data_IF_872767105234
#
_entry.id   IF_872767105234
#
_cell.length_a   1.000
_cell.length_b   1.000
_cell.length_c   1.000
_cell.angle_alpha   90.00
_cell.angle_beta   90.00
_cell.angle_gamma   90.00
#
_symmetry.space_group_name_H-M   'P 1'
#
loop_
_entity.id
_entity.type
_entity.pdbx_description
1 polymer ?
#
# COMPACT_ATOMS: atom_id res chain seq x y z
N UNK A 1 -14.30 -7.70 -0.83
CA UNK A 1 -14.56 -5.66 -1.42
C UNK A 1 -13.92 -6.19 -2.52
N UNK A 2 -15.13 -5.85 -3.46
CA UNK A 2 -14.74 -5.70 -5.31
C UNK A 2 -14.55 -4.51 -5.76
N UNK A 3 -14.04 -3.59 -5.12
CA UNK A 3 -13.56 -1.97 -5.06
C UNK A 3 -12.10 -2.17 -4.63
N UNK A 4 -11.27 -2.06 -5.81
CA UNK A 4 -9.89 -1.94 -4.76
C UNK A 4 -9.63 -0.31 -4.38
N UNK A 5 -8.74 0.05 -3.02
CA UNK A 5 -8.48 1.27 -2.70
C UNK A 5 -7.75 1.71 -4.22
N UNK A 6 -8.20 3.44 -3.96
CA UNK A 6 -8.20 4.60 -4.87
C UNK A 6 -6.28 4.77 -5.00
N UNK A 7 -5.22 4.72 -5.83
CA UNK A 7 -3.89 5.26 -5.99
C UNK A 7 -3.58 6.25 -5.31
N UNK A 8 -4.41 7.38 -5.23
CA UNK A 8 -4.17 8.45 -4.29
C UNK A 8 -4.55 8.24 -3.66
N UNK A 9 -5.26 7.61 -2.96
CA UNK A 9 -5.57 6.93 -1.49
C UNK A 9 -4.69 6.17 -0.37
N UNK A 10 -4.20 5.03 -1.52
CA UNK A 10 -2.96 4.49 -0.75
C UNK A 10 -1.62 5.21 -0.86
N UNK A 11 -1.55 6.34 -1.88
CA UNK A 11 0.01 7.52 -1.98
C UNK A 11 0.08 8.24 -0.62
N UNK A 12 -1.58 8.84 -0.46
CA UNK A 12 -1.82 9.40 0.57
C UNK A 12 -1.45 8.65 2.02
N UNK A 13 -2.00 7.71 2.42
CA UNK A 13 -1.63 6.33 3.51
C UNK A 13 -0.26 6.78 3.41
N UNK A 14 0.89 6.01 2.72
CA UNK A 14 2.11 6.12 2.55
C UNK A 14 2.79 7.08 2.79
N UNK A 15 2.38 8.12 2.25
CA UNK A 15 2.94 9.55 2.61
C UNK A 15 3.03 9.81 4.41
N UNK A 16 1.60 9.69 5.11
CA UNK A 16 1.75 9.98 6.50
C UNK A 16 2.31 9.15 7.28
N UNK A 17 3.05 8.20 6.78
CA UNK A 17 3.79 7.17 7.52
C UNK A 17 5.64 8.22 7.57
N UNK A 18 5.63 8.80 6.60
CA UNK A 18 6.82 9.36 6.32
C UNK A 18 8.10 8.13 5.91
N UNK A 19 7.52 7.06 4.66
CA UNK A 19 8.10 6.09 4.07
C UNK A 19 8.98 6.84 3.52
N UNK A 20 10.57 6.11 3.38
CA UNK A 20 11.45 6.82 1.73
C UNK A 20 11.80 5.34 1.85
N UNK A 21 12.06 4.55 1.68
CA UNK A 21 12.02 3.02 1.02
C UNK A 21 13.29 2.40 1.78
N UNK A 22 13.34 2.91 3.13
CA UNK A 22 14.88 2.65 3.57
C UNK A 22 14.34 1.14 5.31
N UNK A 23 12.80 1.63 5.52
CA UNK A 23 12.26 0.54 6.26
C UNK A 23 11.81 -0.41 5.86
N UNK A 24 11.45 -1.99 6.24
CA UNK A 24 10.90 -2.75 5.86
C UNK A 24 9.00 -2.34 5.62
N UNK A 25 8.50 -2.89 4.75
CA UNK A 25 7.20 -2.03 4.47
C UNK A 25 6.56 -3.46 4.28
N UNK A 26 5.33 -3.82 4.98
CA UNK A 26 4.77 -4.66 4.65
C UNK A 26 3.10 -4.33 4.57
N UNK A 27 2.26 -4.85 3.52
CA UNK A 27 0.69 -4.88 3.33
C UNK A 27 0.05 -6.53 3.57
N UNK A 28 -0.48 -6.55 4.56
CA UNK A 28 -0.79 -8.15 5.07
C UNK A 28 -1.99 -8.30 4.25
N UNK A 29 -2.89 -6.98 3.60
CA UNK A 29 -4.21 -7.65 3.21
C UNK A 29 -4.17 -7.34 1.38
N UNK A 30 -3.24 -7.33 0.91
CA UNK A 30 -2.85 -6.68 -0.36
C UNK A 30 -3.66 -6.53 -1.31
N UNK A 31 -4.36 -7.57 -1.27
CA UNK A 31 -5.64 -7.89 -2.67
C UNK A 31 -5.04 -7.36 -4.07
N UNK A 32 -5.13 -6.55 -4.53
CA UNK A 32 -4.85 -5.85 -6.18
C UNK A 32 -3.47 -5.63 -5.94
N UNK A 33 -2.97 -5.55 -5.46
CA UNK A 33 -1.49 -4.71 -4.44
C UNK A 33 -1.21 -3.17 -4.74
N UNK A 34 -2.47 -2.37 -4.71
CA UNK A 34 -2.55 -0.81 -4.65
C UNK A 34 -1.74 -0.45 -3.75
N UNK A 35 -1.31 -0.65 -2.39
CA UNK A 35 -0.53 -0.26 -1.92
C UNK A 35 1.08 -0.31 -1.76
N UNK A 36 1.37 -1.66 -1.74
CA UNK A 36 2.77 -2.23 -1.62
C UNK A 36 3.23 -1.44 -3.38
N UNK A 37 2.47 -1.27 -4.43
CA UNK A 37 2.74 -0.63 -5.76
C UNK A 37 3.35 0.64 -5.30
N UNK A 38 2.25 1.52 -4.83
CA UNK A 38 2.35 2.71 -4.57
C UNK A 38 3.74 3.00 -3.35
N UNK A 39 3.97 2.19 -2.64
CA UNK A 39 4.94 2.17 -2.00
C UNK A 39 6.71 2.26 -2.36
N UNK A 40 6.56 0.80 -3.81
CA UNK A 40 7.53 1.01 -4.16
C UNK A 40 7.90 2.29 -5.42
N UNK A 41 6.23 2.89 -6.26
CA UNK A 41 6.73 4.00 -6.76
C UNK A 41 7.11 5.15 -6.03
N UNK A 42 6.79 5.57 -4.64
CA UNK A 42 7.57 6.12 -3.84
C UNK A 42 8.67 6.34 -3.58
N UNK A 43 9.39 4.84 -3.05
CA UNK A 43 10.29 4.33 -2.70
C UNK A 43 11.51 4.98 -3.80
N UNK A 44 11.15 4.80 -4.81
CA UNK A 44 11.96 5.40 -5.87
C UNK A 44 11.86 6.48 -6.64
N UNK A 45 11.04 7.29 -6.36
CA UNK A 45 10.58 8.48 -6.45
C UNK A 45 10.15 8.47 -7.64
N UNK A 46 9.60 7.50 -7.89
CA UNK A 46 8.71 7.65 -9.52
C UNK A 46 7.84 8.65 -9.72
N UNK A 47 7.99 9.77 -10.69
CA UNK A 47 7.23 10.56 -11.22
C UNK A 47 5.68 10.15 -11.22
N UNK A 48 4.60 10.79 -10.74
CA UNK A 48 3.19 9.73 -10.98
C UNK A 48 3.03 10.33 -12.44
N UNK A 49 2.48 11.13 -12.81
CA UNK A 49 3.08 11.16 -14.43
C UNK A 49 3.52 10.77 -15.64
N UNK A 50 4.54 10.41 -15.25
CA UNK A 50 5.68 9.91 -16.05
C UNK A 50 5.18 8.74 -17.18
N UNK A 51 4.05 8.02 -17.03
CA UNK A 51 3.41 7.22 -17.88
C UNK A 51 1.99 7.82 -19.04
N UNK A 52 1.82 8.98 -18.02
CA UNK A 52 0.88 9.96 -18.29
C UNK A 52 0.56 10.82 -19.94
N UNK A 53 -0.26 10.96 -20.59
CA UNK A 53 -0.65 11.98 -21.47
C UNK A 53 -1.60 12.97 -20.87
N UNK A 54 -0.76 14.03 -21.27
CA UNK A 54 -1.56 15.38 -20.54
C UNK A 54 -2.48 16.36 -21.95
N UNK A 55 -3.56 16.72 -21.64
CA UNK A 55 -4.02 17.65 -22.63
C UNK A 55 -3.08 18.92 -23.29
N UNK A 56 -2.30 19.00 -22.17
CA UNK A 56 -1.43 20.41 -22.11
C UNK A 56 -0.27 20.12 -23.14
N UNK A 57 -0.01 18.88 -23.72
CA UNK A 57 0.91 18.28 -24.29
C UNK A 57 0.49 18.69 -26.43
N UNK A 58 -0.52 18.85 -26.08
CA UNK A 58 -1.57 19.44 -27.66
C UNK A 58 -1.60 20.96 -27.69
N UNK A 59 -1.44 21.15 -26.73
CA UNK A 59 -1.24 23.25 -26.92
C UNK A 59 -0.48 23.58 -28.03
N UNK A 60 -0.86 24.75 -28.89
CA UNK A 60 0.17 24.70 -30.33
C UNK A 60 1.23 25.77 -29.78
N UNK A 61 1.19 26.33 -28.44
CA UNK A 61 2.54 27.02 -27.94
C UNK A 61 3.71 26.54 -26.82
N UNK A 62 3.26 25.00 -26.68
CA UNK A 62 4.20 23.74 -26.09
C UNK A 62 4.78 23.33 -26.96
N UNK A 63 6.10 23.65 -26.73
CA UNK A 63 7.04 22.57 -27.24
C UNK A 63 7.13 21.48 -27.26
N UNK A 64 7.34 20.50 -27.70
CA UNK A 64 7.55 18.80 -27.68
C UNK A 64 8.84 18.70 -27.18
N UNK A 65 9.39 19.86 -27.17
CA UNK A 65 11.02 19.37 -26.47
C UNK A 65 10.77 19.40 -25.09
N UNK A 66 10.26 20.20 -24.28
CA UNK A 66 10.06 20.41 -23.04
C UNK A 66 9.58 19.23 -21.69
N UNK A 67 8.42 18.78 -22.94
CA UNK A 67 7.46 17.41 -22.18
C UNK A 67 8.54 15.82 -21.98
N UNK A 68 9.75 16.31 -23.65
CA UNK A 68 10.86 15.08 -22.97
C UNK A 68 11.68 15.33 -22.35
N UNK A 69 12.22 16.98 -22.19
CA UNK A 69 13.55 17.18 -21.06
C UNK A 69 12.87 16.58 -19.67
N UNK A 70 11.70 17.07 -19.56
CA UNK A 70 10.73 17.31 -18.66
C UNK A 70 10.95 15.31 -17.69
N UNK A 71 10.42 14.56 -18.79
CA UNK A 71 10.22 13.15 -18.29
C UNK A 71 11.74 12.78 -18.15
N UNK A 72 12.52 13.17 -19.18
CA UNK A 72 13.82 12.72 -18.82
C UNK A 72 14.35 12.74 -17.55
N UNK A 73 14.19 14.93 -16.99
CA UNK A 73 14.88 14.70 -15.89
C UNK A 73 14.14 14.29 -14.48
N UNK A 74 12.81 13.93 -14.83
CA UNK A 74 11.83 12.95 -13.85
C UNK A 74 12.25 11.55 -13.46
N UNK A 75 12.65 10.87 -14.79
CA UNK A 75 13.16 9.56 -14.66
C UNK A 75 14.92 9.69 -14.20
N UNK A 76 15.76 10.62 -14.69
CA UNK A 76 16.99 10.60 -13.85
C UNK A 76 17.01 11.11 -12.35
N UNK A 77 15.55 11.50 -11.15
CA UNK A 77 15.48 11.36 -10.38
C UNK A 77 14.74 10.32 -9.69
N UNK A 78 14.95 9.20 -10.42
CA UNK A 78 14.50 7.92 -9.65
C UNK A 78 15.34 7.63 -8.85
N UNK A 79 15.50 7.15 -7.52
CA UNK A 79 16.47 6.52 -6.93
C UNK A 79 16.56 4.76 -7.23
N UNK A 80 18.02 4.85 -7.08
CA UNK A 80 18.26 3.18 -7.08
C UNK A 80 18.62 2.24 -5.86
N UNK A 81 18.02 1.16 -5.45
CA UNK A 81 18.58 0.44 -4.24
C UNK A 81 17.55 -0.56 -4.01
N UNK A 82 18.38 -1.33 -2.96
CA UNK A 82 16.95 -2.59 -2.29
C UNK A 82 16.33 -1.73 -1.52
N UNK A 83 15.12 -2.63 -2.08
CA UNK A 83 13.80 -2.08 -1.34
C UNK A 83 13.13 -3.20 -0.45
N UNK A 84 12.99 -2.86 0.69
CA UNK A 84 12.44 -3.97 1.49
C UNK A 84 10.76 -4.02 1.53
N UNK A 85 10.28 -4.51 0.24
CA UNK A 85 8.56 -4.38 0.28
C UNK A 85 7.77 -5.48 -0.25
N UNK A 86 6.93 -5.66 1.28
CA UNK A 86 5.98 -7.13 1.00
C UNK A 86 4.24 -6.75 0.74
N UNK A 87 3.88 -7.16 0.03
CA UNK A 87 2.67 -7.68 -0.18
C UNK A 87 2.36 -8.78 0.12
N UNK A 88 1.22 -9.44 0.99
CA UNK A 88 0.75 -10.63 1.57
C UNK A 88 -0.89 -10.31 1.10
N UNK A 89 -1.72 -11.77 0.91
CA UNK A 89 -2.98 -12.32 0.81
C UNK A 89 -3.09 -13.25 1.08
N UNK A 90 -4.07 -13.71 1.99
CA UNK A 90 -4.75 -15.43 2.18
C UNK A 90 -5.66 -15.52 0.85
N UNK A 91 -5.36 -14.92 -0.63
CA UNK A 91 -6.19 -15.56 -1.42
C UNK A 91 -5.09 -15.37 -2.48
N UNK A 92 -4.77 -16.42 -2.78
CA UNK A 92 -3.70 -16.70 -4.15
C UNK A 92 -3.97 -16.13 -5.23
N UNK A 93 -5.35 -15.89 -5.86
CA UNK A 93 -5.48 -15.50 -6.67
C UNK A 93 -5.22 -13.88 -6.93
N UNK A 94 -5.32 -13.58 -5.50
CA UNK A 94 -4.93 -11.80 -5.28
C UNK A 94 -3.77 -11.57 -5.57
N UNK A 95 -2.99 -11.96 -4.57
CA UNK A 95 -1.42 -12.32 -4.83
C UNK A 95 -0.77 -12.37 -6.42
N UNK A 96 -1.35 -13.18 -7.48
CA UNK A 96 -1.02 -13.54 -8.74
C UNK A 96 -1.60 -12.09 -9.61
N UNK A 97 -2.56 -11.45 -8.53
CA UNK A 97 -3.31 -10.31 -9.77
C UNK A 97 -2.25 -9.22 -9.11
N UNK A 98 -1.89 -9.22 -7.73
CA UNK A 98 -1.00 -7.97 -7.51
C UNK A 98 0.42 -8.06 -8.14
N UNK A 99 0.55 -9.40 -8.22
CA UNK A 99 1.99 -9.36 -9.29
C UNK A 99 2.09 -9.00 -10.25
N UNK A 100 0.88 -9.19 -11.11
CA UNK A 100 0.17 -8.98 -12.51
C UNK A 100 0.19 -7.10 -12.54
N UNK A 101 0.08 -6.40 -11.42
CA UNK A 101 -0.13 -5.07 -11.78
C UNK A 101 1.64 -4.45 -11.23
N UNK A 102 1.94 -5.06 -10.52
CA UNK A 102 2.97 -4.55 -10.08
C UNK A 102 4.19 -4.69 -11.04
N UNK A 103 3.77 -5.70 -12.14
CA UNK A 103 5.21 -5.58 -13.81
C UNK A 103 4.35 -4.59 -14.39
N UNK A 104 2.67 -4.68 -14.50
CA UNK A 104 2.46 -2.99 -15.33
C UNK A 104 3.32 -2.03 -15.00
N UNK A 105 3.25 -1.83 -13.80
CA UNK A 105 3.65 -0.33 -13.24
C UNK A 105 5.39 -0.76 -13.20
N UNK A 106 5.82 -1.57 -13.63
CA UNK A 106 7.43 -1.25 -13.85
C UNK A 106 8.33 -1.33 -12.53
N UNK A 107 7.59 -2.05 -11.26
CA UNK A 107 8.12 -2.00 -10.12
C UNK A 107 7.76 -3.62 -9.87
N UNK A 108 7.65 -4.82 -10.13
CA UNK A 108 7.82 -6.00 -10.20
C UNK A 108 8.69 -6.27 -9.13
N UNK A 109 10.09 -5.92 -9.40
CA UNK A 109 11.00 -6.67 -9.37
C UNK A 109 11.60 -6.64 -7.67
N UNK A 110 10.94 -4.79 -7.44
CA UNK A 110 11.26 -3.81 -6.37
C UNK A 110 10.12 -4.84 -5.26
N UNK A 111 8.95 -5.55 -5.18
CA UNK A 111 8.27 -6.00 -4.08
C UNK A 111 7.83 -7.76 -4.37
N UNK A 112 8.15 -7.82 -2.94
CA UNK A 112 8.21 -9.91 -2.80
C UNK A 112 6.44 -9.33 -2.72
N UNK A 113 5.62 -10.84 -3.43
CA UNK A 113 4.20 -11.07 -3.07
C UNK A 113 4.41 -12.23 -2.01
N UNK A 114 3.70 -12.54 -1.26
CA UNK A 114 3.56 -14.07 -0.82
C UNK A 114 1.89 -14.71 -0.15
N UNK A 115 1.09 -15.79 -0.21
CA UNK A 115 0.23 -16.27 -0.06
C UNK A 115 0.39 -16.02 1.46
N UNK A 116 -0.74 -15.92 2.44
CA UNK A 116 -0.49 -16.69 3.93
C UNK A 116 -1.99 -15.16 4.73
N UNK A 117 -1.69 -15.95 5.80
CA UNK A 117 -2.84 -15.52 6.79
C UNK A 117 -1.85 -14.65 7.75
N UNK A 118 -2.57 -13.46 7.61
CA UNK A 118 -2.25 -12.05 8.34
C UNK A 118 -1.60 -12.28 9.94
N UNK A 119 -2.92 -13.07 10.35
CA UNK A 119 -2.79 -13.60 11.65
C UNK A 119 -1.90 -14.40 12.34
N UNK A 120 -1.14 -14.94 11.05
CA UNK A 120 -0.31 -16.47 11.36
C UNK A 120 0.99 -15.69 10.51
N UNK A 121 1.36 -15.01 10.32
CA UNK A 121 2.64 -14.92 8.94
C UNK A 121 3.64 -14.42 10.18
N UNK A 122 4.94 -14.79 10.56
CA UNK A 122 5.63 -14.44 10.84
C UNK A 122 6.55 -12.80 10.49
N UNK A 123 6.15 -12.33 11.59
CA UNK A 123 6.97 -10.74 11.01
C UNK A 123 8.14 -10.47 10.60
N UNK A 124 8.69 -10.35 9.17
CA UNK A 124 9.56 -10.64 8.58
C UNK A 124 10.96 -9.45 8.25
N UNK A 125 10.93 -8.67 9.65
CA UNK A 125 11.79 -8.30 10.66
C UNK A 125 11.23 -7.46 12.02
N UNK A 126 12.54 -7.36 12.94
CA UNK A 126 12.05 -6.59 14.15
C UNK A 126 11.86 -5.48 14.10
N UNK A 127 11.69 -4.45 13.05
CA UNK A 127 11.27 -3.36 12.87
C UNK A 127 10.33 -2.92 11.33
N UNK A 128 9.46 -2.25 10.84
CA UNK A 128 8.66 -1.79 9.63
C UNK A 128 7.68 -0.96 10.28
N UNK A 129 6.83 -0.85 8.82
CA UNK A 129 5.98 0.03 8.52
C UNK A 129 4.92 -1.06 8.56
N UNK A 130 3.37 -0.94 8.41
CA UNK A 130 2.92 -1.70 8.30
C UNK A 130 1.74 -0.95 7.63
N UNK A 131 1.28 -0.90 6.21
CA UNK A 131 -0.01 -0.12 5.59
C UNK A 131 -0.75 -0.71 5.26
N UNK A 132 -2.32 -0.88 5.45
CA UNK A 132 -2.96 -1.90 5.44
C UNK A 132 -4.84 -1.52 4.77
N UNK A 133 -5.47 -2.01 4.34
CA UNK A 133 -6.69 -2.26 4.32
C UNK A 133 -7.45 -3.13 4.46
N UNK A 134 -7.32 -3.84 6.01
CA UNK A 134 -8.13 -4.65 5.97
C UNK A 134 -9.99 -4.94 5.91
N UNK A 135 -10.44 -5.95 5.08
CA UNK A 135 -11.83 -6.11 4.85
C UNK A 135 -12.61 -5.66 6.13
N UNK A 136 -13.35 -5.06 5.36
CA UNK A 136 -14.76 -4.75 6.70
C UNK A 136 -16.26 -5.31 5.70
N UNK A 137 -16.87 -6.11 6.61
CA UNK A 137 -17.81 -7.10 5.84
C UNK A 137 -19.33 -5.98 5.72
N UNK A 138 -19.93 -6.13 5.00
CA UNK A 138 -20.99 -5.59 4.08
C UNK A 138 -22.53 -6.27 4.71
N UNK A 139 -22.15 -7.24 4.93
CA UNK A 139 -23.47 -8.22 5.38
C UNK A 139 -22.89 -8.37 6.63
N UNK A 140 -23.88 -8.82 7.69
CA UNK A 140 -24.17 -9.34 8.97
C UNK A 140 -23.10 -10.05 9.43
N UNK A 141 -22.77 -11.28 8.09
CA UNK A 141 -21.77 -12.59 8.86
C UNK A 141 -20.48 -12.23 8.43
N UNK A 142 -20.34 -11.07 7.61
CA UNK A 142 -19.14 -11.30 6.93
C UNK A 142 -18.66 -10.08 7.94
N UNK A 143 -19.22 -9.15 8.49
CA UNK A 143 -19.36 -8.36 9.92
C UNK A 143 -18.54 -8.62 11.07
N UNK A 144 -18.91 -9.62 11.62
CA UNK A 144 -18.46 -10.56 12.45
C UNK A 144 -17.43 -11.60 12.00
N UNK A 145 -17.46 -12.03 10.83
CA UNK A 145 -15.60 -12.35 10.47
C UNK A 145 -14.72 -11.12 10.44
N UNK A 146 -15.23 -10.14 10.32
CA UNK A 146 -14.18 -9.05 10.08
C UNK A 146 -13.78 -8.91 11.44
N UNK A 147 -14.65 -8.77 12.54
CA UNK A 147 -14.25 -8.73 14.22
C UNK A 147 -13.58 -9.53 14.19
N UNK A 148 -13.62 -10.42 14.02
CA UNK A 148 -12.65 -11.61 14.73
C UNK A 148 -11.82 -11.49 13.83
N UNK A 149 -11.23 -11.30 12.91
CA UNK A 149 -10.15 -11.21 12.11
C UNK A 149 -9.04 -9.78 12.47
N UNK A 150 -10.01 -8.49 13.00
CA UNK A 150 -9.46 -7.40 13.95
C UNK A 150 -9.09 -7.85 15.10
N UNK A 151 -9.58 -8.84 15.82
CA UNK A 151 -9.42 -9.45 17.06
C UNK A 151 -7.70 -10.38 17.16
N UNK A 152 -7.90 -11.28 16.16
CA UNK A 152 -6.67 -12.05 15.68
C UNK A 152 -5.86 -11.12 15.00
N UNK A 153 -5.74 -10.49 14.62
CA UNK A 153 -4.74 -9.40 14.23
C UNK A 153 -4.40 -8.78 15.51
N UNK A 154 -5.20 -7.62 15.96
CA UNK A 154 -4.44 -7.30 17.18
C UNK A 154 -3.85 -7.96 18.36
N UNK A 155 -4.05 -9.14 18.47
CA UNK A 155 -3.59 -10.38 19.46
C UNK A 155 -1.86 -10.96 18.48
N UNK A 156 -1.96 -10.61 17.00
CA UNK A 156 -0.58 -10.90 16.60
C UNK A 156 0.34 -9.52 16.45
N UNK A 157 0.12 -8.85 15.92
CA UNK A 157 0.47 -7.72 16.04
C UNK A 157 0.78 -6.43 17.47
N UNK A 158 0.33 -7.72 18.61
CA UNK A 158 0.60 -6.80 20.34
C UNK A 158 2.06 -6.65 20.15
N UNK A 159 2.95 -7.88 20.37
CA UNK A 159 4.19 -8.04 20.24
C UNK A 159 5.05 -7.69 19.34
N UNK A 160 4.64 -7.12 18.05
CA UNK A 160 5.42 -6.18 16.84
C UNK A 160 6.06 -4.54 17.81
N UNK A 161 6.57 -4.58 18.28
CA UNK A 161 7.45 -3.49 19.20
C UNK A 161 7.62 -2.63 18.51
N UNK A 162 9.19 -2.59 17.44
CA UNK A 162 8.87 -1.65 16.70
C UNK A 162 8.48 -1.28 15.56
N UNK A 163 7.13 -2.36 15.06
CA UNK A 163 6.52 -1.90 13.96
C UNK A 163 5.19 -0.71 13.82
N UNK A 164 5.92 0.09 13.32
CA UNK A 164 4.27 1.20 12.96
C UNK A 164 3.03 1.23 12.19
N UNK A 165 1.61 0.84 13.07
CA UNK A 165 0.93 0.39 12.17
C UNK A 165 -0.25 1.37 11.55
N UNK A 166 -0.25 1.78 10.69
CA UNK A 166 -1.03 2.15 9.67
C UNK A 166 -2.41 1.45 8.78
N UNK A 167 -3.63 2.00 9.73
CA UNK A 167 -4.87 1.11 9.15
C UNK A 167 -5.83 1.81 8.68
N UNK A 168 -6.50 1.89 6.95
CA UNK A 168 -7.90 2.29 6.89
C UNK A 168 -8.96 1.39 7.43
N UNK A 169 -9.70 1.95 7.81
CA UNK A 169 -10.68 1.19 8.26
C UNK A 169 -12.57 1.96 8.30
N UNK A 170 -13.36 1.22 8.10
CA UNK A 170 -14.68 2.37 7.69
C UNK A 170 -15.23 1.63 9.21
N UNK A 171 -15.01 0.56 9.95
CA UNK A 171 -15.37 -0.06 11.10
C UNK A 171 -15.38 1.35 12.39
N UNK A 172 -16.31 1.91 13.42
CA UNK A 172 -15.84 2.57 13.78
C UNK A 172 -15.34 2.31 15.24
N UNK A 173 -15.97 1.18 15.64
CA UNK A 173 -15.22 -0.01 16.91
C UNK A 173 -14.07 -0.73 16.29
N UNK A 174 -13.12 -0.28 15.53
CA UNK A 174 -12.22 -1.08 14.88
C UNK A 174 -11.11 -1.50 16.44
N UNK A 175 -10.84 -0.29 17.20
CA UNK A 175 -9.86 0.05 18.22
C UNK A 175 -10.67 -0.92 19.33
N UNK A 176 -11.60 -1.17 19.17
CA UNK A 176 -12.22 -2.19 20.64
C UNK A 176 -11.72 -3.44 19.99
N UNK A 177 -11.93 -3.86 18.73
CA UNK A 177 -11.90 -5.07 18.15
C UNK A 177 -10.34 -5.53 18.03
N UNK A 178 -9.42 -4.75 18.09
CA UNK A 178 -8.15 -4.78 17.77
C UNK A 178 -7.29 -4.70 18.77
N UNK A 179 -8.06 -4.38 20.01
CA UNK A 179 -7.59 -4.58 21.19
C UNK A 179 -6.31 -2.96 21.94
N UNK A 180 -6.11 -1.66 20.87
CA UNK A 180 -5.16 -1.10 21.12
C UNK A 180 -6.00 0.01 20.45
N UNK A 181 -6.19 1.36 21.11
CA UNK A 181 -6.05 2.65 20.88
C UNK A 181 -5.33 3.07 19.77
N UNK A 182 -5.60 3.98 18.79
CA UNK A 182 -4.66 4.22 18.17
C UNK A 182 -3.80 5.90 18.79
N UNK A 183 -3.00 5.95 18.67
CA UNK A 183 -2.29 6.92 19.02
C UNK A 183 -2.50 8.82 17.88
N UNK A 184 -2.95 8.51 16.69
CA UNK A 184 -3.59 9.33 16.19
C UNK A 184 -4.46 8.73 14.91
N UNK A 185 -5.93 9.52 14.65
CA UNK A 185 -7.16 9.49 13.79
C UNK A 185 -6.72 10.41 12.71
N UNK A 186 -6.84 10.00 11.29
CA UNK A 186 -7.41 11.21 10.16
C UNK A 186 -8.57 10.35 9.16
N UNK A 187 -9.22 11.12 8.37
CA UNK A 187 -10.21 11.06 8.23
C UNK A 187 -10.04 11.17 6.79
N UNK A 188 -10.24 10.20 5.73
CA UNK A 188 -10.49 10.12 4.68
C UNK A 188 -11.93 10.36 3.92
N UNK A 189 -11.78 11.21 2.93
CA UNK A 189 -13.13 10.63 2.16
C UNK A 189 -13.04 10.70 0.61
N UNK A 190 -13.73 9.79 0.38
CA UNK A 190 -13.79 8.91 -0.69
C UNK A 190 -15.04 9.67 -1.64
#
# INVERSE_FOLDING_TARGET
NDAPLHETLAAGMIQLTRYRGREFFWDPFCGSGTIPIEAALIAINRAPGLNRTFAAQEFPWMPREVWDDVKTEAKDKEFHGDYRILGSDSDPKCVSLAMANARKAGVGKLITFKDGDATKMSLPSDAGIIVCNPPYGERMMEQNEAKRLYQALGRHLKFAGEWKKYIITSEPEFEHYFGKRSDKKRKFYN
#
